data_IF_962182809234
#
_entry.id   IF_962182809234
#
_cell.length_a   1.000
_cell.length_b   1.000
_cell.length_c   1.000
_cell.angle_alpha   90.00
_cell.angle_beta   90.00
_cell.angle_gamma   90.00
#
_symmetry.space_group_name_H-M   'P 1'
#
loop_
_entity.id
_entity.type
_entity.pdbx_description
1 polymer ?
#
# COMPACT_ATOMS: atom_id res chain seq x y z
N UNK A 1 -23.26 -9.61 4.78
CA UNK A 1 -22.30 -10.49 4.41
C UNK A 1 -21.51 -9.28 4.37
N UNK A 2 -20.63 -8.52 5.05
CA UNK A 2 -19.55 -8.16 4.28
C UNK A 2 -18.31 -9.18 3.48
N UNK A 3 -18.49 -8.43 2.41
CA UNK A 3 -17.67 -9.26 1.21
C UNK A 3 -16.25 -9.17 1.67
N UNK A 4 -15.55 -10.19 1.50
CA UNK A 4 -14.11 -10.30 1.74
C UNK A 4 -13.17 -9.85 0.76
N UNK A 5 -12.00 -9.56 1.15
CA UNK A 5 -11.23 -9.20 -0.11
C UNK A 5 -10.02 -10.02 -0.11
N UNK A 6 -9.94 -10.12 -1.42
CA UNK A 6 -8.63 -11.12 -1.81
C UNK A 6 -7.56 -11.02 -2.40
N UNK A 7 -5.99 -11.05 -1.40
CA UNK A 7 -4.91 -10.29 -2.16
C UNK A 7 -4.93 -11.50 -3.79
N UNK A 8 -4.95 -10.52 -4.45
CA UNK A 8 -4.67 -10.58 -5.85
C UNK A 8 -2.96 -10.90 -6.39
N UNK A 9 -2.14 -10.86 -5.52
CA UNK A 9 -0.52 -10.92 -5.63
C UNK A 9 -0.20 -10.47 -6.63
N UNK A 10 -0.64 -9.32 -7.06
CA UNK A 10 -0.59 -8.21 -8.01
C UNK A 10 0.17 -7.19 -7.49
N UNK A 11 1.35 -6.73 -7.26
CA UNK A 11 1.87 -5.69 -7.21
C UNK A 11 1.74 -4.53 -8.23
N UNK A 12 0.83 -3.29 -7.69
CA UNK A 12 0.58 -2.30 -8.48
C UNK A 12 2.28 -1.32 -8.94
N UNK A 13 2.29 -1.49 -10.18
CA UNK A 13 2.96 0.04 -10.47
C UNK A 13 2.59 1.54 -9.97
N UNK A 14 3.49 1.91 -9.78
CA UNK A 14 3.09 3.37 -8.89
C UNK A 14 2.23 4.52 -9.53
N UNK A 15 1.98 4.61 -10.98
CA UNK A 15 1.21 5.41 -11.85
C UNK A 15 -0.09 4.44 -11.70
N UNK A 16 -0.32 3.40 -11.75
CA UNK A 16 -1.44 2.30 -12.05
C UNK A 16 -2.36 2.38 -10.74
N UNK A 17 -0.96 2.60 -9.42
CA UNK A 17 -1.86 2.54 -8.44
C UNK A 17 -2.95 4.03 -8.08
N UNK A 18 -1.70 4.81 -8.63
CA UNK A 18 -2.50 6.50 -8.03
C UNK A 18 -3.31 6.87 -9.08
N UNK A 19 -3.54 6.54 -10.11
CA UNK A 19 -4.50 6.73 -11.12
C UNK A 19 -5.57 5.71 -10.72
N UNK A 20 -5.80 4.90 -10.21
CA UNK A 20 -6.91 3.89 -9.97
C UNK A 20 -7.24 4.50 -8.54
N UNK A 21 -6.44 4.85 -7.66
CA UNK A 21 -6.89 5.82 -6.80
C UNK A 21 -8.03 6.84 -7.11
N UNK A 22 -7.10 7.51 -7.78
CA UNK A 22 -7.87 9.24 -8.44
C UNK A 22 -9.03 8.98 -9.24
N UNK A 23 -9.05 7.80 -9.65
CA UNK A 23 -10.64 7.21 -10.48
C UNK A 23 -11.20 7.07 -9.51
N UNK A 24 -11.58 6.87 -8.00
CA UNK A 24 -12.20 6.96 -7.27
C UNK A 24 -12.56 5.37 -6.50
N UNK A 25 -10.86 4.33 -6.96
CA UNK A 25 -11.96 3.06 -6.30
C UNK A 25 -10.84 3.44 -5.10
N UNK A 26 -11.32 2.58 -4.29
CA UNK A 26 -11.26 2.27 -2.31
C UNK A 26 -9.36 2.07 -1.99
N UNK A 27 -8.81 2.36 -1.54
CA UNK A 27 -7.72 2.64 -1.05
C UNK A 27 -7.79 2.96 0.16
N UNK A 28 -6.53 1.75 1.21
CA UNK A 28 -5.83 2.51 2.31
C UNK A 28 -4.39 1.96 2.32
N UNK A 29 -4.00 3.19 3.85
CA UNK A 29 -2.68 3.56 3.46
C UNK A 29 -2.41 2.29 4.68
N UNK A 30 -1.45 1.86 5.38
CA UNK A 30 -1.28 1.23 6.21
C UNK A 30 0.33 1.38 6.86
N UNK A 31 0.17 2.65 8.06
CA UNK A 31 1.69 3.06 8.00
C UNK A 31 2.46 2.27 9.16
N UNK A 32 3.41 2.79 8.83
CA UNK A 32 4.56 1.62 9.56
C UNK A 32 4.14 1.34 11.54
N UNK A 33 3.92 2.78 11.77
CA UNK A 33 3.34 3.05 13.03
C UNK A 33 2.54 2.42 13.75
N UNK A 34 1.40 1.66 12.68
CA UNK A 34 0.19 1.10 13.04
C UNK A 34 -1.23 2.21 12.57
N UNK A 35 -0.76 3.23 12.28
CA UNK A 35 -1.81 4.03 12.01
C UNK A 35 -2.64 3.42 10.57
N UNK A 36 -4.18 3.24 10.30
CA UNK A 36 -4.52 2.96 9.10
C UNK A 36 -5.60 4.24 8.49
N UNK A 37 -5.07 4.70 7.07
CA UNK A 37 -6.16 6.07 6.71
C UNK A 37 -6.91 5.26 5.27
N UNK A 38 -8.08 5.37 5.19
CA UNK A 38 -8.89 4.97 4.00
C UNK A 38 -9.44 6.21 3.45
N UNK A 39 -9.89 5.71 1.87
CA UNK A 39 -10.97 6.40 1.07
C UNK A 39 -11.98 6.79 1.95
N UNK A 40 -12.53 6.25 2.78
CA UNK A 40 -13.97 6.52 3.19
C UNK A 40 -13.72 7.41 4.72
N UNK A 41 -12.90 7.68 4.94
CA UNK A 41 -12.61 8.51 6.36
C UNK A 41 -12.92 9.30 6.00
N UNK A 42 -13.87 10.44 6.99
CA UNK A 42 -14.46 12.48 6.99
C UNK A 42 -13.97 12.58 8.44
N UNK A 43 -13.24 13.66 7.93
CA UNK A 43 -12.59 14.07 6.44
C UNK A 43 -11.52 12.92 6.00
N UNK A 44 -11.22 13.04 4.59
CA UNK A 44 -10.07 12.06 3.62
C UNK A 44 -9.27 12.27 4.33
N UNK A 45 -8.40 11.64 4.63
CA UNK A 45 -6.72 11.80 4.94
C UNK A 45 -5.82 11.82 3.63
N UNK A 46 -5.75 13.18 2.83
CA UNK A 46 -5.44 13.76 1.93
C UNK A 46 -3.64 13.86 1.50
N UNK A 47 -3.19 13.55 2.80
CA UNK A 47 -1.95 13.64 3.28
C UNK A 47 -1.26 12.31 2.42
N UNK A 48 -2.39 11.23 2.66
CA UNK A 48 -1.93 10.02 2.58
C UNK A 48 -1.37 9.58 1.02
N UNK A 49 -2.35 10.14 -0.01
CA UNK A 49 -2.72 10.12 -1.25
C UNK A 49 -0.97 10.70 -1.74
N UNK A 50 -1.09 12.10 -0.89
CA UNK A 50 0.07 12.97 -1.40
C UNK A 50 1.25 12.44 -1.12
N UNK A 51 1.46 11.30 -0.02
CA UNK A 51 2.96 10.63 0.51
C UNK A 51 2.92 9.48 -0.61
N UNK A 52 1.90 8.73 -1.20
CA UNK A 52 2.57 7.72 -1.84
C UNK A 52 3.22 8.20 -3.07
N UNK A 53 2.37 9.73 -3.69
CA UNK A 53 3.02 10.04 -5.06
C UNK A 53 4.21 10.48 -4.67
N UNK A 54 4.78 10.58 -3.36
CA UNK A 54 6.05 10.94 -3.72
C UNK A 54 6.94 9.97 -3.15
N UNK A 55 7.05 8.93 -2.25
CA UNK A 55 7.60 7.79 -1.55
C UNK A 55 6.95 6.14 -2.13
N UNK A 56 6.00 6.06 -3.19
CA UNK A 56 5.75 4.65 -3.57
C UNK A 56 6.77 4.39 -4.71
N UNK A 57 7.28 3.15 -4.64
CA UNK A 57 8.62 2.43 -5.66
C UNK A 57 7.76 1.25 -6.75
N UNK A 58 8.11 1.65 -7.56
CA UNK A 58 8.50 0.13 -8.65
C UNK A 58 8.41 -0.90 -8.10
N UNK A 59 7.77 -2.23 -8.24
CA UNK A 59 7.97 -3.72 -8.17
C UNK A 59 9.20 -3.69 -8.14
N UNK A 60 9.37 -3.35 -9.38
CA UNK A 60 10.76 -4.44 -9.38
C UNK A 60 12.08 -3.45 -8.84
N UNK A 61 11.95 -2.19 -8.17
CA UNK A 61 13.31 -1.07 -7.69
C UNK A 61 13.01 -2.26 -5.91
N UNK A 62 12.09 -3.53 -5.51
CA UNK A 62 11.69 -3.32 -3.89
C UNK A 62 13.43 -4.02 -3.71
N UNK A 63 13.71 -5.13 -4.44
CA UNK A 63 14.76 -5.96 -3.99
C UNK A 63 16.01 -5.29 -3.53
N UNK A 64 16.32 -4.32 -5.08
CA UNK A 64 17.25 -3.32 -4.98
C UNK A 64 17.46 -2.13 -3.52
N UNK A 65 16.16 -1.74 -3.51
CA UNK A 65 15.95 -0.79 -2.34
C UNK A 65 16.21 -1.88 -0.85
N UNK A 66 15.36 -2.55 -1.13
CA UNK A 66 15.67 -3.90 0.22
C UNK A 66 17.51 -4.08 0.68
N UNK A 67 18.15 -4.35 -0.76
CA UNK A 67 19.33 -5.11 -0.41
C UNK A 67 20.51 -4.08 0.14
N UNK A 68 20.21 -2.39 -0.61
CA UNK A 68 20.68 -1.45 -0.59
C UNK A 68 20.29 -0.89 1.06
N UNK A 69 19.33 -1.07 1.49
CA UNK A 69 18.59 -0.35 2.63
C UNK A 69 19.51 -1.52 3.85
N UNK A 70 19.70 -2.61 3.82
CA UNK A 70 20.17 -3.64 4.53
C UNK A 70 21.86 -3.57 4.74
N UNK A 71 21.90 -3.26 3.61
CA UNK A 71 23.53 -2.85 3.68
C UNK A 71 23.98 -1.90 4.11
N UNK A 72 23.40 -0.50 4.38
CA UNK A 72 23.72 0.73 4.80
C UNK A 72 23.35 0.99 5.91
N UNK A 73 22.55 0.08 6.43
CA UNK A 73 21.52 0.53 7.93
C UNK A 73 20.66 1.69 7.99
N UNK A 74 20.17 1.49 6.48
CA UNK A 74 19.52 2.63 6.07
C UNK A 74 17.68 2.61 6.38
N UNK A 75 17.07 3.51 7.39
CA UNK A 75 15.63 3.26 8.42
C UNK A 75 15.00 4.25 7.13
N UNK A 76 14.80 4.32 6.19
CA UNK A 76 13.99 5.16 4.91
C UNK A 76 13.13 4.54 4.44
N UNK A 77 11.65 4.96 4.90
CA UNK A 77 10.86 4.20 4.72
C UNK A 77 10.18 3.96 3.16
N UNK A 78 9.86 2.61 2.22
CA UNK A 78 9.52 2.79 1.46
C UNK A 78 7.63 2.58 0.98
N UNK A 79 7.25 3.50 0.20
CA UNK A 79 5.91 3.16 -0.08
C UNK A 79 5.55 1.70 -1.32
N UNK A 80 5.05 0.81 -0.86
CA UNK A 80 4.13 -0.05 -1.83
C UNK A 80 2.97 0.06 -2.25
N UNK A 81 2.21 -0.58 -3.25
CA UNK A 81 0.56 -0.68 -3.49
C UNK A 81 0.63 -2.17 -3.96
N UNK A 82 -0.29 -3.02 -3.51
CA UNK A 82 -0.90 -4.08 -4.61
C UNK A 82 -2.26 -4.02 -4.35
N UNK A 83 -2.76 -4.33 -5.27
CA UNK A 83 -4.04 -5.17 -5.87
C UNK A 83 -4.99 -5.93 -4.74
N UNK A 84 -6.11 -5.80 -4.41
CA UNK A 84 -6.96 -6.65 -3.78
C UNK A 84 -8.55 -6.38 -4.64
N UNK A 85 -9.24 -7.58 -4.36
CA UNK A 85 -10.55 -7.30 -4.71
C UNK A 85 -11.09 -8.21 -4.00
N UNK A 86 -12.56 -7.96 -4.18
CA UNK A 86 -13.46 -8.37 -2.95
C UNK A 86 -14.09 -9.36 -3.97
N UNK A 87 -15.25 -10.18 -3.61
CA UNK A 87 -15.82 -11.43 -3.96
C UNK A 87 -16.84 -10.80 -5.33
N UNK A 88 -16.48 -9.60 -5.63
CA UNK A 88 -17.50 -9.06 -6.26
C UNK A 88 -16.71 -8.27 -7.79
N UNK A 89 -15.44 -8.46 -7.49
CA UNK A 89 -13.79 -7.83 -7.77
C UNK A 89 -14.04 -6.49 -8.23
N UNK A 90 -14.84 -5.87 -6.95
CA UNK A 90 -14.34 -4.58 -6.92
C UNK A 90 -13.06 -4.42 -6.77
N UNK A 91 -11.83 -3.45 -7.24
CA UNK A 91 -10.73 -2.98 -6.59
C UNK A 91 -10.49 -2.43 -5.20
N UNK A 92 -9.53 -2.86 -4.35
CA UNK A 92 -9.06 -2.02 -3.46
C UNK A 92 -7.40 -1.64 -3.63
N UNK A 93 -7.13 -0.48 -3.17
CA UNK A 93 -5.74 -0.42 -3.77
C UNK A 93 -4.67 -0.33 -2.40
N UNK A 94 -4.02 -1.12 -1.44
CA UNK A 94 -3.54 -1.23 -0.38
C UNK A 94 -2.09 -0.57 -0.91
N UNK A 95 -2.05 0.55 0.15
CA UNK A 95 -0.48 1.02 0.28
C UNK A 95 0.05 0.87 1.43
N UNK A 96 1.30 0.34 1.51
CA UNK A 96 1.84 -0.19 2.54
C UNK A 96 3.50 0.32 3.13
N UNK A 97 3.42 1.19 4.12
CA UNK A 97 4.30 2.00 4.31
C UNK A 97 5.38 1.05 5.30
N UNK A 98 6.40 0.49 4.63
CA UNK A 98 7.47 -0.36 5.22
C UNK A 98 8.87 0.26 5.75
N UNK A 99 8.28 0.03 6.73
CA UNK A 99 9.56 1.24 7.99
C UNK A 99 10.68 0.36 7.95
N UNK A 100 11.80 0.85 8.72
CA UNK A 100 13.18 0.68 8.35
C UNK A 100 14.11 -0.59 8.28
N UNK A 101 13.50 -1.61 8.06
CA UNK A 101 13.84 -2.63 8.26
C UNK A 101 13.17 -3.73 6.98
N UNK A 102 11.98 -3.63 7.23
CA UNK A 102 10.68 -4.90 6.69
C UNK A 102 9.33 -4.31 6.95
N UNK A 103 8.68 -5.39 6.27
CA UNK A 103 7.97 -6.38 6.82
C UNK A 103 7.86 -7.72 5.78
N UNK A 104 8.09 -8.54 6.38
CA UNK A 104 7.45 -9.93 5.69
C UNK A 104 6.28 -9.65 6.02
N UNK A 105 5.84 -11.10 5.32
CA UNK A 105 4.19 -11.58 4.98
C UNK A 105 3.09 -11.15 5.86
N UNK A 106 2.44 -9.62 6.43
CA UNK A 106 1.46 -9.29 6.99
C UNK A 106 -0.30 -9.95 6.42
N UNK A 107 -0.64 -10.71 7.43
CA UNK A 107 -2.30 -11.02 7.08
C UNK A 107 -2.85 -10.22 6.60
N UNK A 108 -3.79 -10.58 5.50
CA UNK A 108 -4.64 -9.91 4.71
C UNK A 108 -5.55 -9.08 5.52
N UNK A 109 -5.75 -8.25 5.12
CA UNK A 109 -6.52 -6.70 5.81
C UNK A 109 -7.72 -7.30 5.93
N UNK A 110 -8.66 -8.42 5.73
CA UNK A 110 -9.70 -8.72 5.69
C UNK A 110 -9.71 -9.34 7.71
N UNK A 111 -9.15 -8.96 8.44
CA UNK A 111 -9.13 -8.50 9.95
C UNK A 111 -9.65 -7.92 10.85
N UNK A 112 -9.80 -6.54 9.58
CA UNK A 112 -10.29 -5.49 10.53
C UNK A 112 -11.46 -5.06 10.01
#
# INVERSE_FOLDING_TARGET
MQGQWHRTSAAYGRDAALNEAGAGSAWVFLWCEGKVSRSTDEPQDSDAVDYARTHLIEPAERERLFAKARRKGRTKTVVMAERWEDDRGRPLIVFYETGPYLLPDRPEPDRF
#
